data_IF_474429247705
#
_entry.id   IF_474429247705
#
_cell.length_a   1.000
_cell.length_b   1.000
_cell.length_c   1.000
_cell.angle_alpha   90.00
_cell.angle_beta   90.00
_cell.angle_gamma   90.00
#
_symmetry.space_group_name_H-M   'P 1'
#
loop_
_entity.id
_entity.type
_entity.pdbx_description
1 polymer ?
#
# COMPACT_ATOMS: atom_id res chain seq x y z
N UNK A 1 0.45 29.52 14.00
CA UNK A 1 0.01 29.03 15.36
C UNK A 1 0.78 27.38 14.98
N UNK A 2 2.51 27.56 15.65
CA UNK A 2 2.79 26.62 15.37
C UNK A 2 2.71 25.74 16.49
N UNK A 3 2.38 25.54 17.40
CA UNK A 3 1.65 25.03 18.62
C UNK A 3 1.81 25.57 20.10
N UNK A 4 0.68 26.15 20.27
CA UNK A 4 0.30 27.03 21.04
C UNK A 4 -0.68 26.09 22.37
N UNK A 5 -0.51 26.35 23.37
CA UNK A 5 -1.00 25.62 24.43
C UNK A 5 -2.48 25.66 24.44
N UNK A 6 -3.09 24.08 24.02
CA UNK A 6 -4.63 24.07 23.93
C UNK A 6 -5.11 25.26 25.06
N UNK A 7 -6.33 25.76 24.05
CA UNK A 7 -7.27 26.15 25.10
C UNK A 7 -8.56 25.40 24.23
N UNK A 8 -9.50 24.81 25.54
CA UNK A 8 -11.10 24.01 25.16
C UNK A 8 -11.80 24.74 24.01
N UNK A 9 -11.21 26.12 24.17
CA UNK A 9 -12.56 26.67 23.05
C UNK A 9 -12.12 27.05 21.67
N UNK A 10 -10.50 26.34 21.56
CA UNK A 10 -9.94 25.98 20.23
C UNK A 10 -9.85 25.21 19.82
N UNK A 11 -9.81 23.79 20.59
CA UNK A 11 -9.91 22.37 20.75
C UNK A 11 -11.04 21.75 19.83
N UNK A 12 -12.40 22.68 20.13
CA UNK A 12 -13.43 21.85 19.09
C UNK A 12 -13.84 23.01 18.14
N UNK A 13 -12.18 23.49 17.10
CA UNK A 13 -12.57 24.01 16.04
C UNK A 13 -11.44 23.76 15.49
N UNK A 14 -10.39 22.68 15.83
CA UNK A 14 -9.34 22.19 15.26
C UNK A 14 -9.07 20.93 15.13
N UNK A 15 -9.94 19.99 16.10
CA UNK A 15 -9.97 18.67 15.59
C UNK A 15 -10.81 18.60 14.03
N UNK A 16 -10.22 17.64 13.46
CA UNK A 16 -10.21 16.87 12.39
C UNK A 16 -11.54 15.75 12.70
N UNK A 17 -12.66 15.34 11.88
CA UNK A 17 -13.07 14.43 11.87
C UNK A 17 -12.54 12.97 11.10
N UNK A 18 -11.25 12.31 11.95
CA UNK A 18 -10.62 11.48 11.63
C UNK A 18 -11.21 10.45 11.23
N UNK A 19 -11.52 10.38 9.81
CA UNK A 19 -12.33 9.09 8.80
C UNK A 19 -11.46 8.43 7.80
N UNK A 20 -11.48 6.51 8.14
CA UNK A 20 -11.28 6.02 6.70
C UNK A 20 -12.11 6.74 5.24
N UNK A 21 -12.96 7.77 5.21
CA UNK A 21 -13.53 8.51 4.36
C UNK A 21 -13.04 9.43 3.58
N UNK A 22 -13.10 9.35 2.47
CA UNK A 22 -13.12 10.59 1.92
C UNK A 22 -13.98 12.03 1.84
N UNK A 23 -13.53 13.21 1.91
CA UNK A 23 -14.15 14.00 1.63
C UNK A 23 -13.68 15.06 0.29
N UNK A 24 -13.24 14.21 -0.20
CA UNK A 24 -13.38 14.60 -1.89
C UNK A 24 -14.30 14.37 -3.09
N UNK A 25 -15.67 14.36 -2.69
CA UNK A 25 -16.67 13.67 -2.93
C UNK A 25 -17.31 14.64 -3.55
N UNK A 26 -18.47 15.03 -4.31
CA UNK A 26 -19.39 16.06 -4.73
C UNK A 26 -20.69 16.13 -3.98
N UNK A 27 -20.83 15.78 -3.10
CA UNK A 27 -22.20 16.12 -1.88
C UNK A 27 -21.33 16.12 -0.50
N UNK A 28 -20.02 16.08 -0.34
CA UNK A 28 -19.91 16.64 0.94
C UNK A 28 -20.01 18.17 1.80
N UNK A 29 -20.39 18.51 2.64
CA UNK A 29 -20.77 19.72 3.29
C UNK A 29 -19.17 20.35 3.51
N UNK A 30 -19.25 21.72 2.90
CA UNK A 30 -18.17 22.69 3.12
C UNK A 30 -17.89 22.43 4.85
N UNK A 31 -18.60 22.36 5.42
CA UNK A 31 -18.21 22.30 7.22
C UNK A 31 -17.40 20.74 7.41
N UNK A 32 -17.85 20.00 7.16
CA UNK A 32 -16.49 18.50 7.02
C UNK A 32 -15.43 18.76 5.91
N UNK A 33 -15.74 19.15 4.82
CA UNK A 33 -14.47 19.72 4.02
C UNK A 33 -13.50 20.23 4.39
N UNK A 34 -13.95 21.59 5.27
CA UNK A 34 -13.29 22.20 6.27
C UNK A 34 -12.24 21.93 7.22
N UNK A 35 -13.27 21.08 8.23
CA UNK A 35 -13.14 20.21 9.40
C UNK A 35 -11.78 18.93 9.32
N UNK A 36 -11.92 18.65 8.22
CA UNK A 36 -11.14 17.64 8.19
C UNK A 36 -10.02 18.19 7.52
N UNK A 37 -10.00 19.03 6.47
CA UNK A 37 -8.37 19.29 5.69
C UNK A 37 -7.70 20.83 6.46
N UNK A 38 -8.49 21.36 7.40
CA UNK A 38 -7.89 22.49 8.35
C UNK A 38 -7.70 22.23 9.44
N UNK A 39 -8.13 20.85 9.96
CA UNK A 39 -8.53 20.51 11.58
C UNK A 39 -7.01 19.99 11.69
N UNK A 40 -7.21 19.01 13.10
CA UNK A 40 -5.90 17.95 13.17
C UNK A 40 -6.44 17.02 12.90
N UNK A 41 -5.78 15.74 12.69
CA UNK A 41 -5.79 14.22 12.14
C UNK A 41 -6.12 13.99 13.42
N UNK A 42 -5.83 13.68 14.97
CA UNK A 42 -6.67 13.21 15.98
C UNK A 42 -6.15 14.17 16.76
N UNK A 43 -7.04 14.38 18.13
CA UNK A 43 -6.51 15.21 19.18
C UNK A 43 -5.29 14.98 19.83
N UNK A 44 -4.51 14.46 19.52
CA UNK A 44 -2.80 14.09 20.02
C UNK A 44 -2.24 14.05 18.56
N UNK A 45 -2.31 14.38 17.56
CA UNK A 45 -1.52 15.00 16.24
C UNK A 45 -2.11 16.44 15.56
N UNK A 46 -1.72 17.33 16.10
CA UNK A 46 -2.02 18.58 15.71
C UNK A 46 -1.10 18.58 14.04
N UNK A 47 -1.96 18.74 13.00
CA UNK A 47 -1.50 19.64 11.27
C UNK A 47 -1.34 20.84 11.78
N UNK A 48 -0.45 21.00 10.66
CA UNK A 48 0.22 22.50 10.34
C UNK A 48 -0.53 22.81 9.11
N UNK A 49 -0.49 24.15 9.23
CA UNK A 49 -1.38 25.29 7.82
C UNK A 49 -0.28 25.03 6.77
N UNK A 50 -0.50 24.08 6.59
CA UNK A 50 -0.05 24.23 4.83
C UNK A 50 -0.41 25.05 3.97
N UNK A 51 -1.70 25.85 3.69
CA UNK A 51 -1.99 27.52 3.06
C UNK A 51 -1.29 28.42 3.35
N UNK A 52 -0.63 28.21 4.69
CA UNK A 52 0.71 29.54 5.00
C UNK A 52 2.30 29.39 4.46
N UNK A 53 1.83 30.25 3.32
CA UNK A 53 3.39 30.55 2.15
C UNK A 53 4.38 30.52 2.99
N UNK A 54 4.77 30.73 3.95
CA UNK A 54 6.03 30.70 5.10
C UNK A 54 6.32 28.98 5.52
N UNK A 55 5.42 28.87 5.84
CA UNK A 55 5.47 27.48 6.72
C UNK A 55 5.85 26.28 5.24
N UNK A 56 4.85 27.14 4.03
CA UNK A 56 4.97 25.80 2.71
C UNK A 56 6.60 25.64 2.13
N UNK A 57 7.21 26.97 2.24
CA UNK A 57 8.06 27.06 1.82
C UNK A 57 9.29 26.51 2.81
N UNK A 58 9.20 26.43 3.61
CA UNK A 58 9.80 25.88 5.22
C UNK A 58 9.69 24.43 4.66
N UNK A 59 8.52 23.69 4.64
CA UNK A 59 8.37 21.99 4.41
C UNK A 59 8.77 21.64 3.33
N UNK A 60 8.96 22.71 2.22
CA UNK A 60 9.57 22.45 0.80
C UNK A 60 11.28 22.20 0.82
N UNK A 61 11.52 23.46 1.35
CA UNK A 61 12.96 23.26 1.59
C UNK A 61 13.47 22.17 2.54
N UNK A 62 12.84 21.94 3.65
CA UNK A 62 13.16 21.11 4.89
C UNK A 62 12.94 19.17 3.99
N UNK A 63 12.28 19.20 3.25
CA UNK A 63 12.47 18.11 2.15
C UNK A 63 13.21 17.93 1.27
N UNK A 64 13.52 19.08 0.93
CA UNK A 64 14.85 19.07 -0.49
C UNK A 64 16.19 18.65 0.61
N UNK A 65 16.54 19.64 1.80
CA UNK A 65 17.23 19.46 2.42
C UNK A 65 17.57 18.31 3.08
N UNK A 66 16.44 17.50 3.17
CA UNK A 66 16.87 15.62 3.35
C UNK A 66 17.02 15.24 2.68
N UNK A 67 16.69 15.35 1.41
CA UNK A 67 17.17 14.90 -0.07
C UNK A 67 18.89 14.64 0.09
N UNK A 68 18.99 16.30 0.14
CA UNK A 68 20.49 16.19 -0.53
C UNK A 68 21.50 15.41 1.04
N UNK A 69 20.79 16.04 2.33
CA UNK A 69 21.96 15.82 3.67
C UNK A 69 21.97 14.19 3.68
N UNK A 70 21.00 13.37 3.32
CA UNK A 70 20.62 11.77 3.94
C UNK A 70 21.14 11.23 2.37
N UNK A 71 20.74 11.53 0.85
CA UNK A 71 21.15 10.90 0.17
C UNK A 71 19.32 9.98 -0.55
N UNK A 72 18.55 10.03 0.76
CA UNK A 72 17.38 9.74 0.39
C UNK A 72 16.66 9.55 -1.07
N UNK A 73 16.06 8.19 -1.40
CA UNK A 73 15.61 8.01 -2.69
C UNK A 73 14.04 8.13 -3.11
N UNK A 74 13.03 8.33 -2.12
CA UNK A 74 11.70 8.58 -2.12
C UNK A 74 11.60 9.31 -0.57
N UNK A 75 10.75 9.30 -0.57
CA UNK A 75 9.61 10.11 0.70
C UNK A 75 8.08 9.22 0.69
N UNK A 76 7.65 8.54 1.57
CA UNK A 76 6.26 8.25 1.97
C UNK A 76 5.71 9.42 2.73
N UNK A 77 4.58 10.18 2.34
CA UNK A 77 4.37 10.89 2.58
C UNK A 77 2.69 10.11 3.70
N UNK A 78 2.67 10.61 5.10
CA UNK A 78 2.31 10.19 5.91
C UNK A 78 0.51 10.76 5.58
N UNK A 79 -0.47 10.03 6.22
CA UNK A 79 -1.84 10.78 6.24
C UNK A 79 -2.28 12.18 4.94
N UNK A 80 -1.29 11.36 3.91
CA UNK A 80 -1.87 12.30 2.40
C UNK A 80 -3.31 12.71 2.65
N UNK A 81 -4.28 12.21 2.20
CA UNK A 81 -5.67 12.50 2.51
C UNK A 81 -6.12 13.56 3.15
N UNK A 82 -5.52 13.90 3.84
CA UNK A 82 -6.31 14.77 5.10
C UNK A 82 -5.46 16.10 4.47
N UNK A 83 -4.23 16.57 3.97
CA UNK A 83 -3.47 17.44 3.50
C UNK A 83 -4.26 18.71 2.52
N UNK A 84 -3.91 19.86 2.30
CA UNK A 84 -4.40 20.97 1.66
C UNK A 84 -3.64 20.60 0.04
N UNK A 85 -5.06 19.85 -0.94
CA UNK A 85 -4.46 19.44 -1.81
C UNK A 85 -3.93 20.11 -2.37
N UNK A 86 -3.90 21.92 -2.78
CA UNK A 86 -3.14 22.23 -3.69
C UNK A 86 -1.81 22.72 -2.73
N UNK A 87 -1.76 22.72 -1.94
CA UNK A 87 -0.69 22.85 -1.17
C UNK A 87 0.26 21.76 -1.27
N UNK A 88 0.46 20.42 -0.94
CA UNK A 88 0.49 19.14 -1.74
C UNK A 88 0.85 19.13 -3.34
N UNK A 89 0.44 19.88 -3.93
CA UNK A 89 0.57 19.69 -5.48
C UNK A 89 1.77 20.47 -5.62
N UNK A 90 2.05 21.76 -5.07
CA UNK A 90 3.29 22.62 -4.74
C UNK A 90 4.05 22.06 -4.31
N UNK A 91 3.65 21.12 -3.68
CA UNK A 91 5.21 20.38 -2.45
C UNK A 91 5.54 19.10 -3.44
N UNK A 92 4.76 18.99 -4.41
CA UNK A 92 5.21 17.71 -5.41
C UNK A 92 5.72 18.08 -6.32
N UNK A 93 4.93 19.04 -6.71
CA UNK A 93 5.84 20.14 -7.77
C UNK A 93 7.48 20.74 -7.79
N UNK A 94 7.47 21.16 -6.67
CA UNK A 94 8.67 21.85 -6.24
C UNK A 94 9.97 20.31 -6.08
N UNK A 95 9.49 19.52 -5.65
CA UNK A 95 10.22 18.45 -5.42
C UNK A 95 10.54 17.76 -7.44
N UNK A 96 9.71 17.62 -7.31
CA UNK A 96 9.91 16.90 -8.65
C UNK A 96 10.90 17.71 -9.52
N UNK A 97 10.77 19.29 -10.24
CA UNK A 97 11.39 19.98 -10.58
C UNK A 97 13.03 20.29 -10.42
N UNK A 98 13.36 19.73 -9.09
CA UNK A 98 14.87 19.39 -8.25
C UNK A 98 15.06 18.13 -8.63
N UNK A 99 14.04 17.22 -8.61
CA UNK A 99 14.38 16.02 -8.67
C UNK A 99 13.56 14.86 -9.52
N UNK A 100 13.60 15.21 -10.84
CA UNK A 100 12.77 14.92 -11.83
C UNK A 100 12.55 12.97 -11.87
N UNK A 101 12.89 12.48 -10.82
CA UNK A 101 13.30 10.80 -11.30
C UNK A 101 12.40 10.11 -9.49
N UNK A 102 12.53 11.58 -8.44
CA UNK A 102 12.39 11.10 -7.44
C UNK A 102 10.74 10.76 -7.24
N UNK A 103 10.77 9.47 -6.52
CA UNK A 103 9.34 9.11 -5.80
C UNK A 103 8.87 9.64 -4.98
N UNK A 104 7.78 9.86 -4.62
CA UNK A 104 6.40 10.30 -3.63
C UNK A 104 5.62 9.39 -3.57
N UNK A 105 5.54 8.92 -2.57
CA UNK A 105 4.48 7.85 -2.27
C UNK A 105 3.36 8.52 -0.98
N UNK A 106 1.99 8.45 -1.40
CA UNK A 106 1.27 9.25 -1.00
C UNK A 106 0.75 8.16 -0.12
N UNK A 107 0.47 8.22 1.59
CA UNK A 107 -0.45 7.42 2.33
C UNK A 107 -1.49 7.86 2.15
N UNK A 108 -2.37 7.25 1.13
CA UNK A 108 -3.77 6.75 0.55
C UNK A 108 -4.67 5.90 1.25
N UNK A 109 -4.58 6.03 2.52
CA UNK A 109 -5.64 5.04 3.82
C UNK A 109 -7.03 5.06 3.23
N UNK A 110 -7.68 4.84 1.81
CA UNK A 110 -8.82 5.01 1.82
C UNK A 110 -9.43 3.79 1.49
N UNK A 111 -11.03 3.46 1.84
CA UNK A 111 -11.26 1.72 1.44
C UNK A 111 -11.28 1.48 0.27
N UNK A 112 -11.79 2.48 -0.78
CA UNK A 112 -11.98 2.57 -2.24
C UNK A 112 -11.51 2.81 -3.00
N UNK A 113 -11.17 2.49 -4.79
CA UNK A 113 -10.24 3.12 -5.47
C UNK A 113 -10.81 4.05 -6.06
N UNK A 114 -12.08 4.76 -6.19
CA UNK A 114 -11.98 6.14 -6.48
C UNK A 114 -11.64 7.14 -6.32
N UNK A 115 -11.61 6.99 -4.65
CA UNK A 115 -10.92 7.75 -3.98
C UNK A 115 -9.66 7.89 -3.51
N UNK A 116 -8.60 6.67 -3.24
CA UNK A 116 -7.22 6.75 -3.79
C UNK A 116 -6.80 7.02 -5.48
N UNK A 117 -7.38 6.98 -6.12
CA UNK A 117 -7.50 7.36 -7.50
C UNK A 117 -7.85 8.51 -7.80
N UNK A 118 -8.14 9.35 -6.85
CA UNK A 118 -8.48 10.98 -6.56
C UNK A 118 -7.39 11.95 -6.48
N UNK A 119 -6.61 10.66 -5.46
CA UNK A 119 -5.26 11.50 -5.11
C UNK A 119 -3.87 11.53 -6.17
N UNK A 120 -4.20 10.76 -7.21
CA UNK A 120 -2.95 9.73 -8.19
C UNK A 120 -2.84 11.20 -8.97
N UNK A 121 -1.58 11.58 -9.63
CA UNK A 121 -1.27 12.34 -10.39
C UNK A 121 -1.89 12.09 -12.14
N UNK A 122 -2.56 13.02 -12.62
CA UNK A 122 -3.18 13.26 -13.70
C UNK A 122 -4.39 12.02 -13.82
N UNK A 123 -4.86 12.41 -12.52
CA UNK A 123 -6.08 11.72 -12.13
C UNK A 123 -7.14 13.26 -12.87
N UNK A 124 -8.69 12.63 -13.39
CA UNK A 124 -9.42 13.26 -14.19
C UNK A 124 -10.24 13.73 -13.66
N UNK A 125 -10.33 12.43 -11.84
CA UNK A 125 -11.90 13.34 -10.96
C UNK A 125 -11.48 14.26 -10.61
N UNK A 126 -9.93 14.89 -9.68
CA UNK A 126 -9.65 15.75 -9.32
C UNK A 126 -9.49 16.87 -10.15
N UNK A 127 -10.17 17.75 -9.60
CA UNK A 127 -10.16 19.40 -10.73
C UNK A 127 -8.54 19.98 -9.85
N UNK A 128 -7.85 19.59 -8.86
CA UNK A 128 -6.37 19.87 -8.96
C UNK A 128 -5.79 18.08 -8.67
N UNK A 129 -4.60 18.48 -9.63
CA UNK A 129 -3.59 17.57 -10.42
C UNK A 129 -2.28 17.79 -9.28
N UNK A 130 -2.97 17.11 -8.29
CA UNK A 130 -1.41 16.98 -6.63
C UNK A 130 -0.52 16.23 -7.32
N UNK A 131 -0.01 16.15 -8.30
CA UNK A 131 1.17 15.75 -8.92
C UNK A 131 2.08 14.61 -8.08
N UNK A 132 1.14 13.77 -7.52
CA UNK A 132 1.20 12.75 -6.87
C UNK A 132 1.92 11.57 -7.62
N UNK A 133 2.84 11.07 -7.26
CA UNK A 133 3.64 9.85 -8.71
C UNK A 133 2.70 8.58 -8.22
N UNK A 134 2.72 7.77 -7.11
CA UNK A 134 2.34 6.71 -6.26
C UNK A 134 1.85 7.28 -5.00
N UNK A 135 0.35 6.42 -5.39
CA UNK A 135 -0.68 5.92 -4.28
C UNK A 135 -0.53 4.44 -3.61
N UNK A 136 -0.86 3.96 -2.34
CA UNK A 136 -1.31 3.39 -1.65
C UNK A 136 -2.22 2.29 -2.01
N UNK A 137 -1.92 1.09 -2.07
CA UNK A 137 -3.05 0.18 -2.91
C UNK A 137 -4.51 -0.25 -1.73
N UNK A 138 -4.65 0.27 -0.49
CA UNK A 138 -5.23 -0.19 0.60
C UNK A 138 -6.57 -1.25 0.23
N UNK A 139 -7.00 -0.81 -1.10
CA UNK A 139 -8.64 -1.54 -1.38
C UNK A 139 -7.92 -2.94 -1.65
N UNK A 140 -6.74 -3.37 -2.46
CA UNK A 140 -6.27 -4.25 -2.38
C UNK A 140 -5.58 -5.16 -0.86
N UNK A 141 -4.93 -4.63 -0.37
CA UNK A 141 -4.74 -4.43 1.04
C UNK A 141 -5.49 -4.99 2.00
N UNK A 142 -6.91 -4.16 1.73
CA UNK A 142 -8.17 -4.66 2.40
C UNK A 142 -8.81 -6.12 2.51
N UNK A 143 -8.38 -6.71 0.63
CA UNK A 143 -9.57 -7.45 0.20
C UNK A 143 -8.92 -8.35 0.23
N UNK A 144 -7.30 -8.55 0.82
CA UNK A 144 -6.52 -9.78 0.18
C UNK A 144 -6.69 -11.02 0.90
N UNK A 145 -7.04 -10.26 2.53
CA UNK A 145 -7.02 -11.78 3.57
C UNK A 145 -8.79 -12.39 3.44
N UNK A 146 -9.49 -11.66 2.78
CA UNK A 146 -10.96 -12.33 2.23
C UNK A 146 -10.56 -13.15 0.81
N UNK A 147 -9.59 -12.53 0.08
CA UNK A 147 -9.78 -13.15 -1.46
C UNK A 147 -8.71 -14.41 -1.26
N UNK A 148 -7.64 -14.58 0.06
CA UNK A 148 -6.99 -15.82 -0.17
C UNK A 148 -7.44 -17.01 0.83
N UNK A 149 -7.87 -16.47 2.32
CA UNK A 149 -8.81 -17.21 3.32
C UNK A 149 -10.18 -17.43 3.10
N UNK A 150 -11.01 -17.33 2.42
CA UNK A 150 -12.56 -17.89 2.10
C UNK A 150 -12.18 -19.20 1.88
N UNK A 151 -13.47 -20.06 2.94
CA UNK A 151 -13.32 -21.51 2.50
C UNK A 151 -14.78 -21.43 1.60
N UNK A 152 -15.53 -20.66 1.56
CA UNK A 152 -16.92 -20.66 0.99
C UNK A 152 -16.67 -19.99 -0.36
N UNK A 153 -16.59 -19.97 -1.66
CA UNK A 153 -16.60 -19.28 -2.54
C UNK A 153 -17.48 -19.45 -3.55
N UNK A 154 -18.00 -18.48 -3.49
CA UNK A 154 -19.61 -18.13 -4.73
C UNK A 154 -18.85 -17.39 -5.74
N UNK A 155 -20.13 -16.86 -6.84
CA UNK A 155 -19.28 -16.27 -7.49
C UNK A 155 -18.53 -15.24 -7.92
N UNK A 156 -18.26 -14.22 -6.92
CA UNK A 156 -17.61 -12.80 -6.15
C UNK A 156 -16.93 -13.34 -4.74
N UNK A 157 -16.64 -14.37 -4.59
CA UNK A 157 -15.67 -14.57 -3.41
C UNK A 157 -14.77 -15.21 -3.89
N UNK A 158 -13.22 -15.51 -2.80
CA UNK A 158 -12.08 -15.83 -3.03
C UNK A 158 -11.28 -14.97 -4.28
N UNK A 159 -10.79 -16.20 -5.04
CA UNK A 159 -10.13 -15.24 -6.48
C UNK A 159 -10.34 -13.97 -7.58
N UNK A 160 -12.68 -14.44 -7.47
CA UNK A 160 -12.90 -13.73 -8.12
C UNK A 160 -13.13 -12.01 -7.35
N UNK A 161 -12.80 -12.01 -6.61
CA UNK A 161 -12.31 -10.62 -5.55
C UNK A 161 -11.29 -9.94 -6.46
N UNK A 162 -9.96 -10.81 -6.60
CA UNK A 162 -9.00 -10.11 -7.02
C UNK A 162 -9.39 -9.71 -8.63
N UNK A 163 -10.27 -10.48 -9.56
CA UNK A 163 -10.74 -10.24 -11.00
C UNK A 163 -11.11 -8.89 -11.03
N UNK A 164 -12.52 -8.84 -10.07
CA UNK A 164 -13.12 -7.68 -10.24
C UNK A 164 -12.51 -6.01 -9.14
N UNK A 165 -11.12 -6.18 -8.62
CA UNK A 165 -10.79 -5.26 -8.00
C UNK A 165 -9.71 -4.59 -9.04
N UNK A 166 -8.93 -5.99 -9.79
CA UNK A 166 -7.99 -5.13 -11.27
C UNK A 166 -8.91 -4.43 -12.45
N UNK A 167 -10.07 -5.15 -12.42
CA UNK A 167 -11.26 -4.50 -13.38
C UNK A 167 -11.53 -2.72 -12.70
N UNK A 168 -11.07 -2.11 -11.79
CA UNK A 168 -11.15 -0.97 -10.92
C UNK A 168 -10.16 -0.17 -11.64
N UNK A 169 -9.10 -1.11 -11.98
CA UNK A 169 -7.70 0.05 -12.13
C UNK A 169 -7.95 0.80 -13.64
N UNK A 170 -9.05 0.79 -13.82
CA UNK A 170 -9.75 1.81 -15.23
C UNK A 170 -10.09 3.11 -14.51
N UNK A 171 -9.74 3.48 -13.02
CA UNK A 171 -10.01 4.53 -12.38
C UNK A 171 -8.80 5.05 -12.02
N UNK A 172 -7.76 4.94 -11.85
CA UNK A 172 -6.16 5.12 -12.08
C UNK A 172 -5.87 5.69 -13.16
N UNK A 173 -5.20 6.97 -12.69
CA UNK A 173 -4.31 7.41 -14.00
C UNK A 173 -3.09 6.53 -14.78
N UNK A 174 -2.69 6.04 -13.67
CA UNK A 174 -1.30 4.74 -13.75
C UNK A 174 -1.26 3.92 -13.11
N UNK A 175 -2.13 3.17 -13.06
CA UNK A 175 -2.00 1.54 -12.28
C UNK A 175 -0.63 0.89 -12.13
N UNK A 176 0.01 1.35 -13.06
CA UNK A 176 1.60 0.87 -12.62
C UNK A 176 2.18 1.58 -11.54
N UNK A 177 1.46 2.72 -11.18
CA UNK A 177 2.47 3.24 -9.83
C UNK A 177 1.78 3.14 -8.71
N UNK A 178 0.86 2.43 -8.67
CA UNK A 178 0.31 1.53 -7.30
C UNK A 178 0.96 1.05 -6.49
N UNK A 179 1.36 1.26 -5.23
CA UNK A 179 2.08 0.12 -4.49
C UNK A 179 1.27 -0.59 -3.63
N UNK A 180 1.70 -1.63 -4.02
CA UNK A 180 0.94 -2.93 -3.59
C UNK A 180 1.41 -3.59 -2.13
N UNK A 181 0.53 -3.84 -1.70
CA UNK A 181 0.98 -4.84 -0.10
C UNK A 181 -0.18 -5.24 0.01
N UNK A 182 0.00 -6.15 1.43
CA UNK A 182 -0.72 -6.78 1.96
C UNK A 182 -0.97 -6.85 3.36
N UNK A 183 0.22 -6.33 3.89
CA UNK A 183 0.42 -5.68 5.67
C UNK A 183 1.73 -4.71 5.18
N UNK A 184 1.63 -3.88 6.78
CA UNK A 184 2.50 -2.48 6.81
C UNK A 184 2.68 -2.67 8.15
N UNK A 185 3.47 -1.53 8.83
CA UNK A 185 3.43 -1.44 10.25
C UNK A 185 2.16 -0.78 10.91
N UNK A 186 1.09 -0.47 10.27
CA UNK A 186 -0.11 -0.33 10.43
C UNK A 186 -1.53 -1.26 10.61
N UNK A 187 -0.97 -2.03 9.43
CA UNK A 187 -2.16 -3.48 9.47
C UNK A 187 -1.83 -4.09 10.59
N UNK A 188 -2.97 -5.23 10.34
CA UNK A 188 -2.67 -6.86 10.80
C UNK A 188 -1.42 -7.71 9.95
N UNK A 189 -0.61 -8.35 10.45
CA UNK A 189 0.42 -8.96 9.64
C UNK A 189 -0.46 -10.10 8.93
N UNK A 190 0.00 -10.23 7.24
CA UNK A 190 -0.82 -11.48 6.25
C UNK A 190 -0.35 -12.17 6.68
N UNK A 191 -1.15 -13.08 7.52
CA UNK A 191 -0.61 -14.53 7.72
C UNK A 191 -1.89 -15.34 7.95
N UNK A 192 -2.33 -16.11 6.91
CA UNK A 192 -3.32 -16.87 7.10
C UNK A 192 -3.20 -17.91 8.78
N UNK A 193 -3.59 -18.39 9.47
CA UNK A 193 -3.79 -19.24 10.68
C UNK A 193 -3.33 -20.39 11.04
N UNK A 194 -3.37 -21.09 9.77
CA UNK A 194 -2.71 -22.13 9.65
C UNK A 194 -1.59 -22.74 9.15
N UNK A 195 -0.45 -23.29 9.82
CA UNK A 195 0.28 -24.00 8.67
C UNK A 195 0.09 -24.88 7.47
N UNK A 196 -0.79 -25.34 7.55
CA UNK A 196 -1.79 -25.83 6.19
C UNK A 196 -1.78 -24.82 4.93
N UNK A 197 -2.18 -23.26 5.57
CA UNK A 197 -2.40 -22.36 4.79
C UNK A 197 -1.22 -21.85 3.92
N UNK A 198 0.07 -22.40 3.99
CA UNK A 198 1.55 -21.86 3.30
C UNK A 198 1.45 -22.08 2.18
N UNK A 199 0.40 -22.49 1.39
CA UNK A 199 0.00 -23.01 -0.56
C UNK A 199 -0.70 -21.65 -0.88
N UNK A 200 -1.61 -21.25 0.08
CA UNK A 200 -2.27 -20.01 -0.11
C UNK A 200 -1.35 -18.94 0.20
N UNK A 201 -0.48 -18.66 1.02
CA UNK A 201 0.23 -17.85 1.00
C UNK A 201 1.21 -17.61 0.18
N UNK A 202 1.72 -18.50 -0.10
CA UNK A 202 2.38 -18.61 -1.39
C UNK A 202 1.90 -18.47 -2.83
N UNK A 203 0.48 -18.83 -2.70
CA UNK A 203 0.05 -18.10 -3.65
C UNK A 203 -0.52 -16.21 -3.85
N UNK A 204 -0.24 -16.51 -2.65
CA UNK A 204 -0.78 -14.66 -2.25
C UNK A 204 0.05 -13.99 -2.84
N UNK A 205 1.59 -14.31 -1.80
CA UNK A 205 2.80 -13.76 -2.30
C UNK A 205 3.24 -13.52 -4.11
N UNK A 206 2.75 -14.55 -4.71
CA UNK A 206 3.01 -14.72 -6.15
C UNK A 206 2.24 -13.72 -6.68
N UNK A 207 0.87 -13.62 -6.26
CA UNK A 207 0.02 -12.62 -6.84
C UNK A 207 0.24 -11.26 -6.45
N UNK A 208 1.08 -10.81 -5.47
CA UNK A 208 1.68 -9.31 -5.23
C UNK A 208 2.86 -9.46 -6.10
N UNK A 209 3.89 -10.31 -6.16
CA UNK A 209 5.05 -10.09 -6.63
C UNK A 209 5.06 -10.27 -8.69
N UNK A 210 3.38 -10.72 -8.90
CA UNK A 210 3.45 -10.71 -10.81
C UNK A 210 2.25 -10.13 -11.10
N UNK A 211 1.64 -9.79 -10.13
CA UNK A 211 0.42 -8.49 -10.86
C UNK A 211 1.15 -7.20 -11.03
N UNK A 212 0.36 -6.43 -11.06
CA UNK A 212 1.22 -4.94 -11.49
C UNK A 212 1.43 -3.97 -10.15
N UNK A 213 2.04 -2.67 -10.49
CA UNK A 213 2.09 -2.00 -9.38
C UNK A 213 3.24 -2.04 -8.75
N UNK A 214 4.03 -1.84 -7.72
CA UNK A 214 5.02 -1.20 -7.45
C UNK A 214 4.56 -2.57 -5.74
N UNK A 215 5.21 -3.87 -5.54
CA UNK A 215 4.59 -4.41 -4.59
C UNK A 215 6.23 -4.08 -3.30
N UNK A 216 5.47 -3.77 -2.53
CA UNK A 216 6.02 -3.82 -0.83
C UNK A 216 5.77 -5.24 -0.05
N UNK A 217 7.09 -5.41 0.35
CA UNK A 217 7.11 -6.30 0.87
C UNK A 217 7.31 -6.15 2.94
N UNK A 218 6.37 -6.26 3.65
CA UNK A 218 6.77 -5.86 5.01
C UNK A 218 8.04 -6.73 5.74
N UNK A 219 8.74 -6.26 6.55
CA UNK A 219 9.98 -7.10 7.18
C UNK A 219 9.24 -8.43 7.86
N UNK A 220 9.99 -9.47 7.74
CA UNK A 220 9.82 -10.48 8.65
C UNK A 220 8.41 -11.40 7.75
N UNK A 221 7.66 -10.88 6.83
CA UNK A 221 6.82 -12.03 6.02
C UNK A 221 7.58 -13.09 5.30
N UNK A 222 8.62 -13.06 4.62
CA UNK A 222 9.28 -13.78 4.28
C UNK A 222 9.73 -14.87 5.30
N UNK A 223 9.63 -14.26 6.46
CA UNK A 223 9.74 -15.66 7.78
C UNK A 223 8.85 -15.89 8.86
N UNK A 224 7.33 -15.15 7.57
CA UNK A 224 5.95 -15.63 8.68
C UNK A 224 6.03 -15.51 9.92
N UNK A 225 6.34 -14.09 10.05
CA UNK A 225 6.01 -13.49 11.25
C UNK A 225 4.65 -12.95 11.26
N UNK A 226 4.47 -13.27 12.68
CA UNK A 226 2.68 -13.04 12.99
C UNK A 226 2.39 -11.47 13.52
N UNK A 227 1.55 -11.44 14.12
CA UNK A 227 0.98 -9.58 14.78
C UNK A 227 -0.39 -9.19 14.47
N UNK A 228 -0.74 -8.87 15.28
CA UNK A 228 -1.83 -7.98 15.16
C UNK A 228 -2.40 -7.34 15.65
N UNK A 229 -2.99 -5.95 15.45
CA UNK A 229 -3.51 -4.37 16.11
C UNK A 229 -4.76 -4.61 17.29
N UNK A 230 -5.04 -5.99 17.03
CA UNK A 230 -6.23 -6.12 18.12
C UNK A 230 -5.63 -6.64 19.81
N UNK A 231 -4.25 -6.82 19.44
CA UNK A 231 -3.11 -6.97 20.55
C UNK A 231 -2.76 -5.45 21.17
N UNK A 232 -2.04 -5.05 20.34
CA UNK A 232 -1.29 -3.97 20.16
C UNK A 232 -0.73 -3.45 18.93
N UNK A 233 -0.03 -1.88 18.54
CA UNK A 233 0.35 -1.82 17.38
C UNK A 233 2.14 -2.27 17.42
N UNK A 234 1.99 -2.18 18.97
CA UNK A 234 4.08 -2.83 18.95
C UNK A 234 3.97 -4.37 18.32
N UNK A 235 2.76 -4.87 18.57
CA UNK A 235 2.79 -5.90 18.33
C UNK A 235 2.74 -6.36 16.63
N UNK A 236 2.29 -6.06 16.22
CA UNK A 236 2.51 -5.79 14.61
C UNK A 236 4.18 -5.62 13.89
N UNK A 237 4.96 -4.74 14.87
CA UNK A 237 5.77 -4.23 14.87
C UNK A 237 7.00 -5.06 15.65
N UNK A 238 6.87 -5.97 16.24
CA UNK A 238 8.15 -6.70 16.81
C UNK A 238 9.48 -6.96 16.01
N UNK A 239 10.54 -6.72 16.39
CA UNK A 239 11.74 -6.60 15.91
C UNK A 239 12.05 -8.26 15.57
N UNK A 240 12.74 -8.06 14.39
CA UNK A 240 12.73 -9.57 13.51
C UNK A 240 13.89 -10.76 14.14
N UNK A 241 13.84 -11.75 14.75
CA UNK A 241 14.46 -12.38 15.83
C UNK A 241 16.18 -12.47 14.72
N UNK A 242 17.28 -12.21 16.05
CA UNK A 242 18.60 -12.31 15.59
C UNK A 242 18.69 -11.19 14.72
N UNK A 243 18.30 -9.67 14.66
CA UNK A 243 18.43 -8.27 14.96
C UNK A 243 19.26 -7.60 15.77
N UNK A 244 19.08 -7.99 16.90
CA UNK A 244 19.78 -7.36 18.12
C UNK A 244 20.58 -8.26 18.91
N UNK A 245 21.42 -8.01 19.93
CA UNK A 245 22.56 -8.51 20.78
C UNK A 245 21.85 -9.13 21.99
N UNK A 246 22.09 -10.18 21.91
CA UNK A 246 21.09 -11.48 23.05
C UNK A 246 20.16 -12.18 22.16
N UNK A 247 19.40 -11.62 21.43
CA UNK A 247 18.75 -12.83 20.37
C UNK A 247 19.07 -14.25 20.69
N UNK A 248 18.36 -15.44 21.09
CA UNK A 248 18.66 -16.44 21.34
C UNK A 248 18.45 -16.95 20.04
N UNK A 249 18.00 -16.80 18.75
CA UNK A 249 17.43 -17.49 17.63
C UNK A 249 17.82 -16.34 16.91
N UNK A 250 18.35 -16.33 15.61
CA UNK A 250 18.87 -15.75 14.43
C UNK A 250 17.53 -16.52 12.96
N UNK A 251 17.05 -15.56 12.36
CA UNK A 251 16.22 -15.65 11.08
C UNK A 251 16.90 -15.26 9.99
N UNK A 252 17.96 -14.57 10.24
CA UNK A 252 18.67 -14.37 9.01
C UNK A 252 19.54 -15.57 8.54
N UNK A 253 19.92 -16.91 9.32
CA UNK A 253 20.71 -18.02 9.08
C UNK A 253 19.63 -18.70 8.99
N UNK A 254 20.20 -20.15 7.75
CA UNK A 254 19.15 -20.86 7.47
C UNK A 254 18.94 -22.08 8.87
N UNK A 255 19.97 -22.21 9.80
CA UNK A 255 19.70 -22.69 11.14
C UNK A 255 18.77 -22.06 12.11
N UNK A 256 19.24 -20.99 12.42
CA UNK A 256 17.77 -20.47 13.18
C UNK A 256 16.17 -20.59 12.26
N UNK A 257 16.15 -21.23 11.02
CA UNK A 257 14.64 -21.23 10.62
C UNK A 257 14.11 -21.93 10.59
N UNK A 258 12.36 -22.13 11.27
CA UNK A 258 12.04 -23.60 11.36
C UNK A 258 11.92 -23.98 9.90
N UNK A 259 11.56 -25.63 10.02
CA UNK A 259 11.32 -25.99 8.50
C UNK A 259 10.13 -25.01 7.70
N UNK A 260 9.22 -24.71 8.21
CA UNK A 260 7.96 -23.52 7.33
C UNK A 260 8.61 -22.62 7.10
N UNK A 261 9.24 -21.96 7.91
CA UNK A 261 10.05 -20.27 7.61
C UNK A 261 11.20 -20.25 6.63
N UNK A 262 12.03 -21.83 6.39
CA UNK A 262 12.68 -22.23 5.47
C UNK A 262 11.93 -22.02 4.27
N UNK A 263 11.28 -23.14 4.32
CA UNK A 263 10.30 -23.13 2.80
C UNK A 263 10.06 -21.86 2.55
N UNK A 264 8.64 -20.81 3.20
CA UNK A 264 8.33 -19.34 2.82
C UNK A 264 9.86 -18.75 2.27
N UNK A 265 10.91 -18.46 3.18
CA UNK A 265 12.04 -17.80 2.43
C UNK A 265 12.59 -18.29 1.13
N UNK A 266 12.45 -19.16 1.10
CA UNK A 266 13.17 -19.88 -0.21
C UNK A 266 12.33 -19.56 -1.10
N UNK A 267 10.90 -19.91 -1.08
CA UNK A 267 9.83 -19.60 -2.45
C UNK A 267 10.15 -18.13 -2.37
N UNK A 268 10.16 -16.90 -1.45
CA UNK A 268 10.11 -15.80 -1.54
C UNK A 268 11.58 -15.30 -2.43
N UNK A 269 12.66 -15.54 -1.70
CA UNK A 269 13.62 -15.98 -2.46
C UNK A 269 13.74 -15.84 -3.82
N UNK A 270 13.41 -16.86 -4.07
CA UNK A 270 13.09 -17.39 -5.38
C UNK A 270 12.40 -16.84 -6.96
N UNK A 271 11.42 -16.13 -6.19
CA UNK A 271 10.39 -14.89 -6.82
C UNK A 271 10.64 -14.11 -6.94
N UNK A 272 11.40 -13.05 -5.62
CA UNK A 272 11.94 -11.81 -5.47
C UNK A 272 13.21 -11.81 -6.81
N UNK A 273 13.68 -12.98 -6.84
CA UNK A 273 14.86 -12.81 -8.03
C UNK A 273 14.70 -13.06 -9.38
N UNK A 274 13.35 -13.89 -9.46
CA UNK A 274 13.19 -14.16 -10.68
C UNK A 274 12.84 -12.91 -11.34
N UNK A 275 11.74 -12.38 -10.38
CA UNK A 275 10.93 -10.94 -10.67
C UNK A 275 11.81 -10.22 -11.47
N UNK A 276 12.79 -10.32 -10.77
CA UNK A 276 14.01 -8.59 -10.48
C UNK A 276 14.64 -8.95 -12.61
N UNK A 277 15.05 -10.27 -12.67
CA UNK A 277 15.28 -10.31 -13.83
C UNK A 277 14.11 -10.09 -14.85
N UNK A 278 13.33 -10.36 -15.01
CA UNK A 278 11.80 -10.27 -15.78
C UNK A 278 11.23 -8.97 -15.95
N UNK A 279 11.19 -8.37 -16.59
CA UNK A 279 10.68 -6.64 -16.99
C UNK A 279 9.50 -7.18 -18.15
N UNK A 280 8.49 -8.15 -17.77
CA UNK A 280 7.26 -8.49 -18.52
C UNK A 280 6.56 -8.69 -16.94
N UNK A 281 6.89 -9.03 -15.96
CA UNK A 281 6.49 -8.68 -14.96
C UNK A 281 6.32 -7.17 -13.77
N UNK A 282 7.85 -6.87 -14.19
CA UNK A 282 8.03 -6.15 -13.17
C UNK A 282 7.46 -4.09 -14.18
N UNK A 283 7.32 -4.50 -15.29
CA UNK A 283 7.33 -3.26 -15.93
C UNK A 283 6.44 -3.10 -17.14
N UNK A 284 5.80 -4.82 -17.35
CA UNK A 284 4.71 -5.13 -18.27
C UNK A 284 3.49 -4.85 -18.19
N UNK A 285 2.54 -4.89 -19.27
CA UNK A 285 1.19 -4.18 -19.35
C UNK A 285 0.72 -6.06 -18.86
N UNK A 286 -0.28 -6.08 -18.05
CA UNK A 286 -1.52 -7.12 -17.70
C UNK A 286 -2.67 -6.93 -18.43
N UNK A 287 -3.06 -8.22 -18.67
CA UNK A 287 -4.56 -8.88 -18.83
C UNK A 287 -5.04 -9.92 -18.53
N UNK A 288 -5.67 -10.05 -17.86
CA UNK A 288 -6.52 -10.96 -17.29
C UNK A 288 -8.09 -11.72 -17.82
N UNK A 289 -7.74 -12.97 -17.24
CA UNK A 289 -9.03 -13.40 -17.99
C UNK A 289 -10.40 -13.78 -16.91
N UNK A 290 -11.53 -13.43 -17.69
CA UNK A 290 -12.74 -13.93 -15.65
C UNK A 290 -12.41 -15.42 -15.71
N UNK A 291 -12.41 -14.91 -14.34
CA UNK A 291 -12.18 -16.55 -13.29
C UNK A 291 -13.24 -17.35 -13.70
N UNK A 292 -13.42 -18.99 -13.04
CA UNK A 292 -14.06 -19.68 -13.86
C UNK A 292 -14.11 -21.21 -12.49
N UNK A 293 -14.73 -21.41 -11.85
CA UNK A 293 -14.64 -22.18 -11.02
C UNK A 293 -13.57 -21.92 -10.03
N UNK A 294 -13.33 -20.64 -9.74
CA UNK A 294 -11.88 -20.29 -9.05
C UNK A 294 -10.46 -20.34 -9.74
N UNK A 295 -10.47 -21.07 -10.80
CA UNK A 295 -9.39 -20.76 -11.80
C UNK A 295 -9.15 -18.96 -12.34
N UNK A 296 -8.07 -18.63 -11.92
CA UNK A 296 -7.83 -17.53 -12.43
C UNK A 296 -6.84 -17.53 -13.16
N UNK A 297 -6.52 -16.46 -14.81
CA UNK A 297 -5.65 -16.72 -15.41
C UNK A 297 -5.50 -15.08 -15.69
N UNK A 298 -4.15 -14.61 -15.41
CA UNK A 298 -3.62 -13.50 -16.46
C UNK A 298 -2.76 -13.44 -16.86
N UNK A 299 -2.20 -12.85 -17.60
CA UNK A 299 -0.93 -12.48 -18.43
C UNK A 299 -0.32 -11.11 -18.20
N UNK A 300 0.79 -11.06 -18.35
CA UNK A 300 1.76 -9.78 -17.92
C UNK A 300 2.89 -10.28 -19.50
N UNK A 301 3.27 -9.09 -20.37
CA UNK A 301 3.36 -8.97 -21.37
C UNK A 301 4.13 -7.75 -21.33
N UNK A 302 5.76 -8.10 -22.00
CA UNK A 302 6.70 -6.92 -22.11
C UNK A 302 7.68 -6.75 -23.98
N UNK A 303 7.14 -6.34 -24.66
CA UNK A 303 7.36 -7.20 -26.18
C UNK A 303 7.21 -8.31 -26.28
N UNK A 304 8.18 -9.26 -27.09
CA UNK A 304 7.75 -10.38 -27.07
C UNK A 304 7.70 -11.48 -26.24
N UNK A 305 8.00 -11.14 -24.74
CA UNK A 305 8.12 -11.70 -23.46
C UNK A 305 6.49 -11.61 -23.01
N UNK A 306 6.19 -13.21 -22.65
CA UNK A 306 4.53 -13.11 -22.39
C UNK A 306 4.55 -14.37 -21.17
N UNK A 307 4.40 -14.20 -19.93
CA UNK A 307 3.96 -14.83 -18.67
C UNK A 307 2.84 -15.14 -18.41
N UNK A 308 2.43 -15.99 -18.11
CA UNK A 308 1.04 -17.13 -18.31
C UNK A 308 1.16 -16.83 -16.40
N UNK A 309 0.22 -16.62 -15.79
CA UNK A 309 -0.17 -16.96 -14.19
C UNK A 309 -1.43 -17.49 -13.98
N UNK A 310 -1.60 -18.66 -13.23
CA UNK A 310 -2.88 -19.68 -13.32
C UNK A 310 -3.06 -19.81 -11.95
N UNK A 311 -3.96 -19.33 -11.21
CA UNK A 311 -3.98 -19.85 -9.77
C UNK A 311 -5.50 -20.56 -9.55
N UNK A 312 -5.30 -21.68 -8.44
CA UNK A 312 -6.58 -22.48 -8.41
C UNK A 312 -6.55 -21.84 -7.00
N UNK A 313 -8.18 -21.28 -7.07
CA UNK A 313 -8.43 -21.32 -5.68
C UNK A 313 -8.95 -21.62 -4.94
N UNK A 314 -9.18 -23.42 -5.38
CA UNK A 314 -9.85 -24.97 -4.98
C UNK A 314 -8.42 -25.52 -4.23
N UNK A 315 -9.28 -26.59 -3.11
CA UNK A 315 -8.25 -27.23 -3.27
C UNK A 315 -8.24 -28.87 -4.05
N UNK A 316 -8.64 -28.46 -4.84
CA UNK A 316 -9.07 -29.70 -5.78
C UNK A 316 -8.39 -29.25 -7.09
N UNK A 317 -7.21 -30.30 -7.78
CA UNK A 317 -6.60 -30.32 -8.79
C UNK A 317 -7.50 -29.80 -10.34
N UNK A 318 -6.89 -28.55 -10.79
CA UNK A 318 -7.44 -28.78 -12.64
C UNK A 318 -6.38 -29.59 -13.30
N UNK A 319 -7.20 -30.42 -13.79
CA UNK A 319 -6.53 -31.56 -14.88
C UNK A 319 -6.62 -30.98 -16.30
N UNK A 320 -7.55 -30.31 -16.66
CA UNK A 320 -7.33 -29.65 -17.91
C UNK A 320 -7.62 -28.25 -18.04
N UNK A 321 -6.73 -27.41 -18.10
CA UNK A 321 -6.38 -25.91 -18.20
C UNK A 321 -6.33 -25.35 -19.87
#
# INVERSE_FOLDING_TARGET
>A
ILTGKRNAAVDSLLLTNFRLNTVHDPYVSQYDFKHTVDGWFVSGMPDLNQRNPHLMTYLIQNSIWWIEYAGINGIRMDTYPYADMEAMARWNRAVAREYPRFNIVGESWLENEASIAYMQRGNKLNPVNTELPTVMDFPLCLMAQQAFGEQTKSGSDGLNRLFNHLALDMLYADCSRLLTFYDNHDTDRFLLEEPSDLARWKQAQAFLLTTRGIPQIYYGTEVLMHGSKAVTDGYVRLDMPGGFPGDSVSVFTADGRTPLQRDAFNFMSRLLHWRQGNKAVSAGTLRHFMPSNQLYVYERTNGDRRFIVLMNGTDEPFTDV
#
